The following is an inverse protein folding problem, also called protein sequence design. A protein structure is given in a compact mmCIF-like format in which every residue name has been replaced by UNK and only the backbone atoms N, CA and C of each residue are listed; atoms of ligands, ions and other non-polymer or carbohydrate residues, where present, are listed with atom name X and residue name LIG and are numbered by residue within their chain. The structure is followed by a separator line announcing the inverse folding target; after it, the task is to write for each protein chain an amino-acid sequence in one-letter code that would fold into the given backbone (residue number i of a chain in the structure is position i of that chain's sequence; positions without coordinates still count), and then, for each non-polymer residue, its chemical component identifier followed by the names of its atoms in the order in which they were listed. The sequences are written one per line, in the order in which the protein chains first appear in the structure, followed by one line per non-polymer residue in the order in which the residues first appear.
data_IF_054315562751
#
_entry.id   IF_054315562751
#
_cell.length_a   1.000
_cell.length_b   1.000
_cell.length_c   1.000
_cell.angle_alpha   90.00
_cell.angle_beta   90.00
_cell.angle_gamma   90.00
#
_symmetry.space_group_name_H-M   'P 1'
#
loop_
_entity.id
_entity.type
_entity.pdbx_description
1 polymer ?
#
# COMPACT_ATOMS: atom_id res chain seq x y z
N UNK A 1 -9.67 -12.01 -1.23
CA UNK A 1 -10.82 -10.90 -1.69
C UNK A 1 -11.89 -11.66 -0.50
N UNK A 2 -12.38 -13.11 -1.12
CA UNK A 2 -13.68 -13.56 -0.55
C UNK A 2 -13.09 -13.73 1.10
N UNK A 3 -11.99 -14.68 1.63
CA UNK A 3 -11.39 -15.05 2.45
C UNK A 3 -11.34 -13.80 3.69
N UNK A 4 -10.81 -12.61 3.03
CA UNK A 4 -10.42 -12.08 4.17
C UNK A 4 -11.75 -11.40 4.72
N UNK A 5 -12.90 -11.66 3.27
CA UNK A 5 -14.49 -10.46 4.16
C UNK A 5 -15.28 -11.57 4.92
N UNK A 6 -15.18 -12.69 4.30
CA UNK A 6 -15.27 -14.02 5.41
C UNK A 6 -14.48 -14.39 6.83
N UNK A 7 -13.03 -14.00 6.94
CA UNK A 7 -12.67 -13.28 8.25
C UNK A 7 -13.49 -12.83 9.15
N UNK A 8 -13.33 -11.21 8.55
CA UNK A 8 -13.70 -10.43 9.02
C UNK A 8 -15.53 -10.17 9.58
N UNK A 9 -16.41 -11.06 8.60
CA UNK A 9 -17.39 -11.58 9.24
C UNK A 9 -17.73 -12.13 10.08
N UNK A 10 -16.86 -14.04 10.52
CA UNK A 10 -16.41 -14.60 11.29
C UNK A 10 -16.72 -13.95 12.59
N UNK A 11 -15.89 -13.19 12.85
CA UNK A 11 -15.19 -11.97 14.11
C UNK A 11 -16.07 -11.69 14.26
N UNK A 12 -17.07 -11.23 13.91
CA UNK A 12 -17.84 -10.08 13.77
C UNK A 12 -19.27 -10.78 14.34
N UNK A 13 -19.21 -12.17 13.93
CA UNK A 13 -20.56 -12.67 15.02
C UNK A 13 -20.05 -12.97 16.07
N UNK A 14 -18.61 -13.95 15.58
CA UNK A 14 -18.33 -14.55 17.22
C UNK A 14 -18.32 -13.71 18.23
N UNK A 15 -18.14 -12.53 18.45
CA UNK A 15 -18.46 -11.39 19.49
C UNK A 15 -19.84 -11.33 19.82
N UNK A 16 -20.61 -10.90 18.68
CA UNK A 16 -21.71 -11.09 18.63
C UNK A 16 -22.68 -12.27 19.80
N UNK A 17 -22.37 -13.31 20.02
CA UNK A 17 -22.75 -14.45 20.35
C UNK A 17 -21.69 -14.39 22.13
N UNK A 18 -20.88 -13.76 22.07
CA UNK A 18 -20.19 -13.75 23.35
C UNK A 18 -20.70 -12.68 23.88
N UNK A 19 -21.50 -11.53 23.03
CA UNK A 19 -22.15 -10.64 24.02
C UNK A 19 -23.10 -10.35 24.82
N UNK A 20 -24.08 -11.55 23.92
CA UNK A 20 -25.58 -12.23 24.65
C UNK A 20 -24.95 -12.83 25.64
N UNK A 21 -24.09 -13.64 25.68
CA UNK A 21 -23.71 -14.87 26.74
C UNK A 21 -23.44 -13.98 28.35
N UNK A 22 -22.19 -13.51 27.72
CA UNK A 22 -21.81 -12.07 28.84
C UNK A 22 -22.91 -11.23 29.39
N UNK A 23 -24.19 -10.87 28.93
CA UNK A 23 -25.55 -10.15 29.15
C UNK A 23 -26.19 -11.18 30.08
N UNK A 24 -26.43 -12.44 29.35
CA UNK A 24 -27.42 -13.65 29.77
C UNK A 24 -26.32 -13.73 31.28
N UNK A 25 -24.90 -13.90 31.71
CA UNK A 25 -24.58 -14.43 33.10
C UNK A 25 -24.72 -13.31 33.83
N UNK A 26 -24.64 -11.65 34.01
CA UNK A 26 -24.62 -10.36 34.39
C UNK A 26 -25.97 -10.05 34.85
N UNK A 27 -26.99 -10.49 34.42
CA UNK A 27 -28.39 -10.37 34.75
C UNK A 27 -28.73 -10.99 35.66
N UNK A 28 -28.64 -11.05 37.20
CA UNK A 28 -29.19 -11.21 38.40
C UNK A 28 -30.24 -10.24 38.19
N UNK A 29 -31.03 -9.30 37.63
CA UNK A 29 -32.61 -8.49 38.19
C UNK A 29 -32.12 -7.06 38.20
N UNK A 30 -31.66 -6.52 37.08
CA UNK A 30 -32.03 -5.20 37.04
C UNK A 30 -31.90 -4.61 35.51
N UNK A 31 -32.78 -3.82 34.62
CA UNK A 31 -32.85 -3.13 33.36
C UNK A 31 -32.13 -2.05 34.35
N UNK A 32 -30.73 -1.50 34.27
CA UNK A 32 -30.10 -0.22 34.20
C UNK A 32 -30.56 -0.14 32.74
N UNK A 33 -30.79 1.40 31.78
CA UNK A 33 -30.55 1.92 30.89
C UNK A 33 -30.10 2.51 30.99
N UNK A 34 -29.74 3.38 29.00
CA UNK A 34 -28.19 3.62 28.85
C UNK A 34 -27.42 4.49 28.80
N UNK A 35 -26.08 4.62 29.56
CA UNK A 35 -25.30 5.82 28.96
C UNK A 35 -23.63 5.43 28.61
N UNK A 36 -23.93 5.61 27.17
CA UNK A 36 -23.35 6.23 25.92
C UNK A 36 -21.92 5.48 26.21
N UNK A 37 -21.73 4.74 25.54
CA UNK A 37 -20.27 4.72 25.02
C UNK A 37 -19.84 3.22 24.31
N UNK A 38 -20.58 1.67 24.01
CA UNK A 38 -19.98 1.03 23.52
C UNK A 38 -20.60 0.75 22.02
N UNK A 39 -21.68 1.19 21.39
CA UNK A 39 -21.44 0.94 19.94
C UNK A 39 -20.71 1.99 19.27
N UNK A 40 -21.14 3.29 19.66
CA UNK A 40 -20.18 4.73 19.23
C UNK A 40 -18.60 4.28 19.03
N UNK A 41 -18.10 3.10 19.63
CA UNK A 41 -16.75 2.86 19.90
C UNK A 41 -16.79 1.75 18.86
N UNK A 42 -17.31 0.94 19.23
CA UNK A 42 -17.18 -0.30 18.15
C UNK A 42 -17.45 0.02 16.94
N UNK A 43 -18.39 1.24 16.92
CA UNK A 43 -19.00 1.49 15.02
C UNK A 43 -17.61 2.35 14.75
N UNK A 44 -16.46 3.10 15.66
CA UNK A 44 -15.46 3.87 15.43
C UNK A 44 -14.22 2.39 15.27
N UNK A 45 -14.35 2.03 15.98
CA UNK A 45 -13.02 0.61 15.62
C UNK A 45 -13.78 0.21 14.14
N UNK A 46 -14.64 -0.50 14.22
CA UNK A 46 -15.02 -1.04 12.62
C UNK A 46 -14.27 -0.48 11.81
N UNK A 47 -14.71 1.20 11.58
CA UNK A 47 -14.58 2.15 10.34
C UNK A 47 -13.20 2.45 10.49
N UNK A 48 -12.38 2.48 11.03
CA UNK A 48 -10.66 2.49 11.53
C UNK A 48 -10.17 1.13 10.84
N UNK A 49 -10.71 0.12 11.07
CA UNK A 49 -10.08 -1.09 10.70
C UNK A 49 -10.31 -1.14 9.50
N UNK A 50 -11.49 -1.17 8.80
CA UNK A 50 -11.79 -0.86 7.64
C UNK A 50 -11.30 -0.16 6.76
N UNK A 51 -10.98 1.58 7.42
CA UNK A 51 -9.97 2.18 6.80
C UNK A 51 -8.60 1.80 6.07
N UNK A 52 -8.10 1.36 7.71
CA UNK A 52 -6.78 0.50 7.31
C UNK A 52 -6.78 -0.76 6.26
N UNK A 53 -7.90 -1.77 6.90
CA UNK A 53 -7.60 -2.63 5.85
C UNK A 53 -7.60 -2.36 4.05
N UNK A 54 -8.64 -1.43 4.07
CA UNK A 54 -8.86 -0.64 2.14
C UNK A 54 -7.50 -0.11 2.15
N UNK A 55 -6.79 1.12 3.16
CA UNK A 55 -5.86 1.62 2.87
C UNK A 55 -4.47 0.84 2.54
N UNK A 56 -4.45 -0.80 3.74
CA UNK A 56 -3.45 -1.50 2.83
C UNK A 56 -3.44 -2.10 1.91
N UNK A 57 -4.92 -2.95 1.85
CA UNK A 57 -4.99 -3.52 -0.16
C UNK A 57 -4.87 -2.64 -1.08
N UNK A 58 -5.08 -1.31 -0.59
CA UNK A 58 -5.20 -0.07 -1.37
C UNK A 58 -3.34 -0.45 -2.32
N UNK A 59 -2.24 -0.17 -0.98
CA UNK A 59 -1.40 -0.04 -0.69
C UNK A 59 -0.82 -1.73 -1.36
N UNK A 60 -0.89 -2.99 -1.60
CA UNK A 60 -0.43 -3.79 -2.01
C UNK A 60 -1.28 -3.85 -3.12
N UNK A 61 -2.31 -3.48 -3.96
CA UNK A 61 -2.15 -3.40 -5.76
C UNK A 61 -2.03 -2.21 -6.08
N UNK A 62 -1.65 -1.31 -5.59
CA UNK A 62 -0.56 -0.35 -6.15
C UNK A 62 0.90 -1.07 -6.58
N UNK A 63 1.28 -1.43 -5.17
CA UNK A 63 2.24 -2.54 -5.25
C UNK A 63 2.80 -2.93 -6.77
N UNK A 64 1.63 -4.24 -6.43
CA UNK A 64 2.10 -4.87 -8.04
C UNK A 64 1.37 -4.26 -9.21
N UNK A 65 1.18 -3.30 -9.07
CA UNK A 65 0.98 -2.35 -10.93
C UNK A 65 2.38 -2.25 -11.05
N UNK A 66 3.22 -1.39 -9.96
CA UNK A 66 3.98 -0.56 -10.01
C UNK A 66 5.28 -2.03 -9.93
N UNK A 67 5.19 -3.08 -9.61
CA UNK A 67 6.21 -4.42 -10.25
C UNK A 67 5.68 -4.37 -11.89
N UNK A 68 4.76 -4.38 -12.27
CA UNK A 68 4.83 -4.48 -13.58
C UNK A 68 4.70 -3.56 -14.74
N UNK A 69 4.99 -2.02 -13.71
CA UNK A 69 4.85 -0.97 -14.42
C UNK A 69 6.70 -0.48 -15.20
N UNK A 70 7.48 -0.99 -13.85
CA UNK A 70 8.93 -0.46 -14.36
C UNK A 70 9.62 -1.29 -15.27
N UNK A 71 9.28 -2.56 -15.50
CA UNK A 71 9.73 -3.32 -16.88
C UNK A 71 9.15 -3.11 -18.33
N UNK A 72 8.00 -2.63 -18.02
CA UNK A 72 7.37 -1.81 -19.50
C UNK A 72 7.85 -0.63 -19.90
N UNK A 73 8.36 0.45 -18.27
CA UNK A 73 8.92 2.30 -18.84
C UNK A 73 10.27 1.24 -18.83
N UNK A 74 11.30 0.37 -18.60
CA UNK A 74 12.17 -0.39 -19.13
C UNK A 74 12.72 -0.33 -20.57
N UNK A 75 11.51 -0.68 -20.88
CA UNK A 75 11.47 -1.21 -22.27
C UNK A 75 11.40 -0.45 -22.91
N UNK A 76 9.93 0.77 -22.64
CA UNK A 76 9.65 1.76 -23.57
C UNK A 76 10.73 2.98 -23.49
N UNK A 77 11.64 3.20 -23.07
CA UNK A 77 12.53 4.40 -22.85
C UNK A 77 14.11 3.54 -22.79
N UNK A 78 14.43 2.30 -23.27
CA UNK A 78 15.80 1.91 -23.57
C UNK A 78 16.56 1.73 -21.84
N UNK A 79 16.03 1.77 -20.99
CA UNK A 79 16.98 1.21 -19.95
C UNK A 79 17.54 0.08 -19.86
N UNK A 80 18.75 -0.02 -19.54
CA UNK A 80 19.25 -1.16 -19.42
C UNK A 80 18.99 -1.98 -18.22
N UNK A 81 19.31 -3.41 -17.42
CA UNK A 81 18.84 -3.85 -16.77
C UNK A 81 19.33 -3.79 -15.15
N UNK A 82 20.58 -2.94 -15.09
CA UNK A 82 21.15 -2.44 -14.35
C UNK A 82 20.33 -1.09 -13.86
N UNK A 83 19.90 0.09 -15.02
CA UNK A 83 18.94 0.88 -14.81
C UNK A 83 17.00 0.68 -14.43
N UNK A 84 17.16 -0.06 -14.82
CA UNK A 84 15.69 -0.77 -14.38
C UNK A 84 15.43 -1.10 -12.74
N UNK A 85 16.68 -1.83 -12.58
CA UNK A 85 16.65 -2.11 -11.03
C UNK A 85 16.73 -1.13 -9.90
N UNK A 86 17.65 0.24 -10.73
CA UNK A 86 17.70 1.22 -9.95
C UNK A 86 15.95 1.94 -9.69
N UNK A 87 15.87 1.87 -11.24
CA UNK A 87 14.43 2.82 -11.16
C UNK A 87 13.32 1.64 -10.11
N UNK A 88 13.16 0.39 -10.09
CA UNK A 88 12.54 0.06 -8.86
C UNK A 88 12.53 0.41 -8.15
N UNK A 89 13.72 0.43 -7.31
CA UNK A 89 14.02 1.21 -6.03
C UNK A 89 14.08 2.51 -5.93
N UNK A 90 14.19 3.16 -6.65
CA UNK A 90 13.98 4.93 -7.02
C UNK A 90 12.61 4.89 -6.53
N UNK A 91 11.49 3.80 -6.99
CA UNK A 91 10.57 4.22 -6.95
C UNK A 91 9.43 3.45 -5.72
N UNK A 92 10.32 2.67 -5.08
CA UNK A 92 10.04 2.41 -3.47
C UNK A 92 10.58 3.75 -2.48
N UNK A 93 11.15 4.46 -2.72
CA UNK A 93 11.15 5.46 -1.91
C UNK A 93 12.88 5.57 -1.74
N UNK A 94 13.39 4.42 -2.17
CA UNK A 94 14.95 4.28 -1.55
C UNK A 94 16.08 5.38 -1.92
N UNK A 95 16.61 5.35 -0.88
CA UNK A 95 17.54 6.81 -0.71
C UNK A 95 18.95 6.05 -1.67
N UNK A 96 19.72 7.01 -1.54
CA UNK A 96 21.09 6.98 -3.23
C UNK A 96 22.27 6.09 -2.14
N UNK A 97 21.67 6.16 -1.11
CA UNK A 97 22.72 5.12 0.10
C UNK A 97 22.33 4.12 0.31
N UNK A 98 20.96 3.83 0.72
CA UNK A 98 19.87 2.38 0.59
C UNK A 98 20.25 1.92 -0.31
N UNK A 99 20.38 2.33 -2.08
CA UNK A 99 20.35 1.90 -3.50
C UNK A 99 21.91 1.34 -3.33
N UNK A 100 22.70 2.24 -2.74
CA UNK A 100 24.38 1.89 -3.01
C UNK A 100 24.59 0.13 -1.62
N UNK A 101 24.35 -0.11 -0.94
CA UNK A 101 24.28 -0.84 -0.13
C UNK A 101 23.35 -2.25 -0.48
N UNK A 102 22.13 -1.89 -1.71
CA UNK A 102 21.10 -3.08 -1.86
C UNK A 102 21.95 -3.54 -2.81
N UNK A 103 22.31 -2.99 -3.43
CA UNK A 103 23.00 -3.03 -4.90
C UNK A 103 24.75 -3.62 -5.10
N UNK A 104 25.40 -3.51 -3.59
CA UNK A 104 26.99 -3.60 -3.13
C UNK A 104 27.61 -2.63 -4.58
N UNK A 105 27.23 -1.08 -4.61
CA UNK A 105 28.26 -0.38 -5.38
C UNK A 105 28.56 0.84 -4.77
N UNK A 106 28.88 1.66 -5.08
CA UNK A 106 29.41 2.78 -4.23
C UNK A 106 28.22 4.28 -4.37
N UNK A 107 28.01 4.75 -3.96
CA UNK A 107 26.86 5.73 -3.81
C UNK A 107 27.03 7.05 -4.94
N UNK A 108 28.65 7.28 -5.48
CA UNK A 108 28.67 8.26 -6.60
C UNK A 108 28.40 7.36 -7.94
N UNK A 109 28.47 5.76 -7.88
CA UNK A 109 28.11 4.96 -9.16
C UNK A 109 26.83 5.28 -9.01
N UNK A 110 25.83 4.87 -7.97
CA UNK A 110 24.42 5.30 -7.96
C UNK A 110 24.04 6.34 -8.27
N UNK A 111 24.67 7.74 -8.42
CA UNK A 111 24.01 8.56 -8.90
C UNK A 111 24.42 8.86 -10.34
N UNK A 112 25.36 8.26 -10.69
CA UNK A 112 25.85 8.38 -12.68
C UNK A 112 24.98 7.74 -13.04
N UNK A 113 24.21 6.49 -12.42
CA UNK A 113 23.31 5.89 -13.13
C UNK A 113 21.98 6.13 -13.03
N UNK A 114 21.38 6.75 -11.90
CA UNK A 114 20.37 7.60 -11.71
C UNK A 114 20.10 8.64 -12.98
N UNK A 115 21.57 9.73 -12.79
CA UNK A 115 21.31 10.67 -14.09
C UNK A 115 20.98 9.87 -15.42
N UNK A 116 21.88 9.12 -15.27
CA UNK A 116 21.22 8.31 -16.76
C UNK A 116 20.00 8.32 -17.15
N UNK A 117 19.02 7.36 -15.98
CA UNK A 117 17.89 6.95 -16.10
C UNK A 117 16.75 8.18 -16.16
N UNK A 118 17.49 9.50 -15.20
CA UNK A 118 16.69 10.47 -15.76
C UNK A 118 16.92 11.09 -16.84
N UNK A 119 17.94 11.16 -17.68
CA UNK A 119 17.93 11.69 -19.02
C UNK A 119 17.11 10.59 -20.23
N UNK A 120 17.08 9.26 -19.75
CA UNK A 120 16.28 8.53 -20.93
C UNK A 120 14.67 8.75 -20.63
N UNK A 121 14.47 8.99 -19.42
CA UNK A 121 13.25 9.49 -18.96
C UNK A 121 12.41 10.24 -19.20
N UNK A 122 13.53 11.45 -19.34
CA UNK A 122 13.79 12.92 -19.89
C UNK A 122 12.94 14.12 -18.36
N UNK A 123 13.22 13.45 -17.03
CA UNK A 123 13.20 13.96 -16.20
C UNK A 123 14.65 14.57 -15.38
N UNK A 124 13.97 15.52 -14.48
CA UNK A 124 15.38 16.02 -13.76
C UNK A 124 15.39 16.29 -12.28
N UNK A 125 14.44 15.51 -11.20
CA UNK A 125 14.41 15.01 -10.34
C UNK A 125 13.59 14.62 -9.90
N UNK A 126 13.68 14.12 -8.36
CA UNK A 126 12.90 12.54 -8.24
C UNK A 126 11.19 12.82 -7.78
N UNK A 127 11.42 13.93 -7.36
CA UNK A 127 9.73 14.64 -7.30
C UNK A 127 9.13 14.52 -9.25
N UNK A 128 9.36 15.01 -10.04
CA UNK A 128 9.57 14.54 -11.68
C UNK A 128 9.27 13.24 -11.75
N UNK A 129 10.40 12.73 -11.56
CA UNK A 129 10.14 11.15 -12.00
C UNK A 129 9.21 10.28 -10.88
N UNK A 130 8.86 10.78 -9.70
CA UNK A 130 7.49 10.21 -9.26
C UNK A 130 6.34 10.39 -9.75
N UNK A 131 6.13 12.12 -10.74
CA UNK A 131 5.25 12.46 -11.34
C UNK A 131 4.85 11.40 -12.60
N UNK A 132 5.82 11.72 -13.27
CA UNK A 132 5.78 10.81 -14.44
C UNK A 132 5.73 9.32 -14.60
N UNK A 133 6.22 8.67 -13.38
CA UNK A 133 5.49 7.39 -13.13
C UNK A 133 4.15 7.41 -13.12
N UNK A 134 3.65 8.26 -11.67
CA UNK A 134 2.35 8.35 -11.84
C UNK A 134 0.95 8.55 -13.47
N UNK A 135 2.17 9.18 -14.00
CA UNK A 135 0.94 9.62 -15.31
C UNK A 135 1.22 8.62 -16.29
N UNK A 136 2.28 7.47 -16.10
CA UNK A 136 2.63 6.29 -17.20
C UNK A 136 1.51 5.14 -16.53
N UNK A 137 1.58 5.17 -14.67
CA UNK A 137 0.16 4.70 -14.09
C UNK A 137 -0.98 4.69 -14.44
N UNK A 138 -1.71 5.90 -14.77
CA UNK A 138 -2.61 6.19 -15.37
C UNK A 138 -3.26 6.37 -16.86
N UNK A 139 -2.39 6.45 -17.49
CA UNK A 139 -2.53 5.81 -18.72
C UNK A 139 -2.48 4.05 -18.78
N UNK A 140 -1.78 4.12 -18.46
CA UNK A 140 -2.19 1.99 -18.21
C UNK A 140 -3.35 1.72 -17.92
N UNK A 141 -4.03 2.42 -16.31
CA UNK A 141 -5.49 2.15 -16.09
C UNK A 141 -6.71 2.13 -16.85
N UNK A 142 -6.12 3.55 -17.76
CA UNK A 142 -7.58 3.84 -18.61
C UNK A 142 -7.07 3.13 -20.40
N UNK A 143 -5.99 2.31 -20.49
CA UNK A 143 -6.18 1.86 -20.94
C UNK A 143 -6.03 -0.11 -21.52
N UNK A 144 -6.15 -0.29 -20.19
CA UNK A 144 -6.64 -1.90 -20.05
C UNK A 144 -7.44 -2.24 -18.07
N UNK A 145 -8.33 -1.40 -17.96
CA UNK A 145 -9.35 -1.62 -16.87
C UNK A 145 -11.00 -1.15 -17.62
#
# INVERSE_FOLDING_TARGET
WVFSLVLVLVYALGETATYLDFFGQANGGGFASPRKAPVEVMALCFTVAAYVFLAHHRRIRNAQLAESLVPWIAREYGLTKREEVLLSLLEKGASNKEIAEQEYISVNTVKTHISNVYAKLGVSSRDELAQKLREELRGRKRAGF
#
